data_IF_162067242730
#
_entry.id   IF_162067242730
#
_cell.length_a   1.000
_cell.length_b   1.000
_cell.length_c   1.000
_cell.angle_alpha   90.00
_cell.angle_beta   90.00
_cell.angle_gamma   90.00
#
_symmetry.space_group_name_H-M   'P 1'
#
loop_
_entity.id
_entity.type
_entity.pdbx_description
1 polymer ?
#
# COMPACT_ATOMS: atom_id res chain seq x y z
N UNK A 1 -0.81 -75.23 3.94
CA UNK A 1 -1.31 -73.87 4.78
C UNK A 1 -0.52 -73.20 4.81
N UNK A 2 0.80 -73.13 4.94
CA UNK A 2 1.83 -72.22 4.52
C UNK A 2 1.86 -71.26 3.29
N UNK A 3 1.82 -71.79 2.29
CA UNK A 3 2.03 -71.18 0.95
C UNK A 3 0.94 -70.52 0.45
N UNK A 4 -0.20 -70.33 1.53
CA UNK A 4 -1.12 -69.29 0.78
C UNK A 4 -1.05 -68.01 1.81
N UNK A 5 -0.39 -68.06 2.84
CA UNK A 5 0.03 -66.57 3.81
C UNK A 5 1.01 -65.78 3.27
N UNK A 6 2.13 -67.00 2.24
CA UNK A 6 3.69 -66.24 1.92
C UNK A 6 2.81 -65.33 0.56
N UNK A 7 1.65 -65.66 -0.53
CA UNK A 7 1.66 -65.14 -1.62
C UNK A 7 0.42 -64.16 -1.20
N UNK A 8 0.22 -64.15 0.07
CA UNK A 8 -0.61 -62.62 0.73
C UNK A 8 0.29 -61.92 0.94
N UNK A 9 1.28 -62.21 1.56
CA UNK A 9 2.07 -61.31 2.40
C UNK A 9 3.39 -60.72 1.10
N UNK A 10 3.34 -61.18 0.06
CA UNK A 10 4.19 -61.28 -1.11
C UNK A 10 3.32 -59.76 -2.07
N UNK A 11 1.88 -60.06 -2.09
CA UNK A 11 1.16 -59.09 -2.76
C UNK A 11 0.70 -58.11 -1.90
N UNK A 12 0.77 -58.50 -0.51
CA UNK A 12 0.45 -56.91 0.62
C UNK A 12 2.05 -56.58 0.41
N UNK A 13 3.36 -56.73 0.33
CA UNK A 13 4.28 -56.11 0.06
C UNK A 13 4.27 -55.34 -1.01
N UNK A 14 3.91 -55.81 -2.44
CA UNK A 14 3.74 -55.39 -3.62
C UNK A 14 3.45 -53.90 -3.51
N UNK A 15 1.77 -54.06 -3.08
CA UNK A 15 1.10 -53.25 -3.04
C UNK A 15 1.80 -51.79 -1.80
N UNK A 16 1.92 -52.06 -0.97
CA UNK A 16 3.24 -50.91 0.20
C UNK A 16 3.61 -50.31 -1.25
N UNK A 17 4.69 -51.05 -1.98
CA UNK A 17 5.81 -50.70 -2.03
C UNK A 17 4.82 -49.90 -3.88
N UNK A 18 3.92 -49.91 -3.83
CA UNK A 18 3.13 -48.77 -5.17
C UNK A 18 2.75 -47.89 -4.58
N UNK A 19 2.25 -48.09 -3.30
CA UNK A 19 1.59 -46.94 -2.91
C UNK A 19 2.47 -46.29 -2.25
N UNK A 20 3.89 -45.78 -1.72
CA UNK A 20 5.08 -45.72 -1.80
C UNK A 20 5.21 -45.02 -2.91
N UNK A 21 5.83 -45.71 -3.67
CA UNK A 21 5.74 -45.09 -5.17
C UNK A 21 5.17 -43.92 -5.74
N UNK A 22 3.63 -44.89 -5.66
CA UNK A 22 2.82 -43.42 -6.05
C UNK A 22 2.69 -42.34 -5.62
N UNK A 23 2.82 -42.36 -3.73
CA UNK A 23 2.73 -41.29 -2.87
C UNK A 23 4.38 -39.73 -3.22
N UNK A 24 5.39 -40.81 -3.39
CA UNK A 24 6.88 -40.00 -3.86
C UNK A 24 6.79 -39.31 -5.32
N UNK A 25 5.55 -39.61 -6.25
CA UNK A 25 5.43 -39.29 -7.70
C UNK A 25 4.22 -38.51 -7.68
N UNK A 26 3.45 -38.62 -6.44
CA UNK A 26 2.75 -37.43 -6.30
C UNK A 26 3.63 -36.26 -5.26
N UNK A 27 4.09 -36.42 -4.48
CA UNK A 27 5.02 -35.37 -3.71
C UNK A 27 6.00 -34.70 -4.99
N UNK A 28 6.98 -35.09 -5.97
CA UNK A 28 7.90 -34.32 -6.72
C UNK A 28 6.80 -33.99 -7.65
N UNK A 29 5.86 -34.66 -7.87
CA UNK A 29 4.57 -33.69 -9.17
C UNK A 29 3.96 -32.31 -8.20
N UNK A 30 3.82 -32.35 -7.26
CA UNK A 30 3.36 -31.04 -6.47
C UNK A 30 4.60 -30.08 -6.53
N UNK A 31 5.77 -30.63 -5.98
CA UNK A 31 6.87 -29.73 -5.64
C UNK A 31 7.46 -28.99 -7.26
N UNK A 32 7.44 -30.05 -8.10
CA UNK A 32 7.59 -29.54 -9.25
C UNK A 32 6.88 -28.48 -9.68
N UNK A 33 5.69 -28.59 -9.69
CA UNK A 33 4.52 -27.45 -10.51
C UNK A 33 4.27 -26.51 -9.22
N UNK A 34 4.70 -26.65 -7.88
CA UNK A 34 5.13 -25.24 -7.01
C UNK A 34 6.19 -24.51 -7.54
N UNK A 35 7.53 -24.92 -8.08
CA UNK A 35 8.31 -24.30 -8.01
C UNK A 35 8.79 -23.33 -9.52
N UNK A 36 7.39 -24.26 -10.43
CA UNK A 36 7.07 -24.01 -11.62
C UNK A 36 6.07 -22.60 -11.72
N UNK A 37 5.02 -22.43 -10.52
CA UNK A 37 4.68 -21.07 -10.43
C UNK A 37 5.26 -19.87 -10.27
N UNK A 38 6.15 -20.60 -8.37
CA UNK A 38 7.08 -19.48 -8.14
C UNK A 38 7.76 -18.83 -9.04
N UNK A 39 8.40 -19.30 -9.80
CA UNK A 39 9.01 -19.32 -11.09
C UNK A 39 8.75 -17.75 -11.94
N UNK A 40 7.28 -18.38 -12.20
CA UNK A 40 6.33 -17.47 -13.22
C UNK A 40 6.27 -16.15 -12.31
N UNK A 41 5.79 -16.89 -10.86
CA UNK A 41 5.02 -14.83 -10.00
C UNK A 41 6.43 -13.69 -10.22
N UNK A 42 7.78 -14.97 -9.39
CA UNK A 42 8.64 -13.86 -9.45
C UNK A 42 9.28 -13.35 -10.81
N UNK A 43 8.77 -14.08 -12.72
CA UNK A 43 8.93 -13.54 -13.45
C UNK A 43 7.84 -12.10 -14.02
N UNK A 44 6.54 -12.30 -13.09
CA UNK A 44 5.75 -11.43 -13.36
C UNK A 44 6.16 -9.88 -12.41
N UNK A 45 5.85 -10.36 -11.47
CA UNK A 45 6.75 -9.59 -10.29
C UNK A 45 7.77 -8.37 -11.02
N UNK A 46 9.13 -9.52 -11.65
CA UNK A 46 10.31 -8.33 -11.83
C UNK A 46 9.60 -7.74 -13.14
N UNK A 47 8.56 -7.91 -13.91
CA UNK A 47 8.25 -7.23 -15.14
C UNK A 47 7.30 -5.79 -14.55
N UNK A 48 6.66 -6.01 -13.33
CA UNK A 48 5.64 -5.24 -12.82
C UNK A 48 6.49 -3.87 -12.29
N UNK A 49 7.73 -4.63 -11.48
CA UNK A 49 8.68 -3.48 -10.84
C UNK A 49 9.51 -2.72 -11.97
N UNK A 50 10.35 -3.21 -12.78
CA UNK A 50 10.35 -2.77 -14.12
C UNK A 50 9.45 -1.89 -15.13
N UNK A 51 8.56 -1.76 -15.17
CA UNK A 51 7.46 -1.23 -15.57
C UNK A 51 7.51 0.02 -14.59
N UNK A 52 7.19 -0.23 -13.38
CA UNK A 52 6.95 1.05 -12.34
C UNK A 52 8.23 1.93 -12.05
N UNK A 53 9.54 1.18 -12.37
CA UNK A 53 10.09 1.99 -12.22
C UNK A 53 10.45 3.17 -13.49
N UNK A 54 10.34 2.55 -14.55
CA UNK A 54 10.33 2.98 -15.91
C UNK A 54 9.63 3.94 -16.11
N UNK A 55 8.27 3.90 -15.38
CA UNK A 55 6.87 5.40 -15.17
C UNK A 55 7.57 5.95 -14.42
N UNK A 56 8.08 5.74 -13.48
CA UNK A 56 9.04 6.83 -12.55
C UNK A 56 9.53 7.69 -12.77
N UNK A 57 10.74 7.44 -13.80
CA UNK A 57 12.07 8.04 -14.71
C UNK A 57 11.42 8.88 -15.81
N UNK A 58 10.28 8.50 -16.42
CA UNK A 58 9.22 9.28 -17.31
C UNK A 58 8.88 10.37 -16.72
N UNK A 59 7.92 9.78 -15.55
CA UNK A 59 7.27 10.98 -14.91
C UNK A 59 8.16 11.71 -14.12
N UNK A 60 9.88 11.64 -14.08
CA UNK A 60 10.43 12.49 -13.63
C UNK A 60 11.26 13.37 -14.17
N UNK A 61 11.41 12.60 -16.10
CA UNK A 61 11.79 13.63 -17.24
C UNK A 61 10.69 14.72 -17.39
N UNK A 62 9.57 14.15 -17.31
CA UNK A 62 8.16 15.19 -17.80
C UNK A 62 8.55 16.27 -16.74
N UNK A 63 8.42 15.68 -15.46
CA UNK A 63 8.30 17.11 -14.51
C UNK A 63 9.88 17.62 -14.46
N UNK A 64 11.26 17.57 -15.35
CA UNK A 64 12.45 18.37 -15.55
C UNK A 64 11.85 19.02 -16.41
N UNK A 65 11.19 18.47 -17.51
CA UNK A 65 11.02 19.50 -18.46
C UNK A 65 9.36 20.65 -18.26
N UNK A 66 8.70 20.77 -17.09
CA UNK A 66 8.08 21.67 -17.20
C UNK A 66 8.71 22.90 -17.21
N UNK A 67 8.30 24.15 -17.54
CA UNK A 67 8.51 25.23 -17.53
C UNK A 67 8.48 25.84 -16.39
N UNK A 68 7.83 25.71 -15.66
CA UNK A 68 7.62 26.53 -14.34
C UNK A 68 9.07 25.93 -13.65
N UNK A 69 9.50 24.38 -13.44
CA UNK A 69 10.71 23.86 -12.92
C UNK A 69 12.07 24.21 -13.59
N UNK A 70 12.23 24.86 -14.76
CA UNK A 70 13.10 24.95 -15.91
C UNK A 70 13.40 26.65 -15.19
N UNK A 71 12.36 27.37 -14.85
CA UNK A 71 12.38 28.79 -14.40
C UNK A 71 12.77 28.56 -12.47
N UNK A 72 12.66 27.65 -12.14
CA UNK A 72 12.93 27.69 -10.54
C UNK A 72 14.04 27.20 -10.61
N UNK A 73 15.07 26.16 -11.33
CA UNK A 73 16.03 25.73 -11.79
C UNK A 73 17.42 26.73 -12.26
N UNK A 74 16.59 27.75 -13.11
CA UNK A 74 16.83 29.24 -13.75
C UNK A 74 17.53 30.18 -12.41
N UNK A 75 16.44 30.51 -11.45
CA UNK A 75 16.18 31.34 -10.60
C UNK A 75 17.18 31.10 -9.35
N UNK A 76 17.24 29.84 -9.03
CA UNK A 76 18.31 28.71 -8.30
C UNK A 76 20.15 28.84 -8.98
N UNK A 77 20.12 29.13 -10.34
CA UNK A 77 21.43 28.90 -10.48
C UNK A 77 21.52 30.60 -10.39
N UNK A 78 20.79 31.16 -10.88
CA UNK A 78 21.26 32.77 -10.82
C UNK A 78 21.59 33.42 -9.29
N UNK A 79 20.35 32.91 -8.65
CA UNK A 79 20.55 33.21 -6.88
C UNK A 79 21.85 32.70 -6.27
N UNK A 80 22.15 31.68 -6.83
CA UNK A 80 23.54 31.01 -6.29
C UNK A 80 24.98 31.70 -7.21
N UNK A 81 24.84 32.45 -8.34
CA UNK A 81 26.10 32.82 -8.75
C UNK A 81 26.37 34.34 -8.38
N UNK A 82 24.61 34.90 -7.79
CA UNK A 82 24.89 36.43 -7.04
C UNK A 82 25.60 36.35 -5.88
N UNK A 83 25.94 35.21 -4.92
CA UNK A 83 26.47 34.94 -3.87
C UNK A 83 27.49 34.34 -3.94
N UNK A 84 28.31 33.87 -4.49
CA UNK A 84 29.70 33.83 -4.62
C UNK A 84 30.66 35.14 -5.34
N UNK A 85 29.68 35.85 -5.87
CA UNK A 85 30.45 37.36 -6.39
C UNK A 85 30.49 37.85 -5.79
N UNK A 86 29.98 38.00 -4.19
CA UNK A 86 29.45 39.25 -3.67
C UNK A 86 29.96 38.70 -2.14
N UNK A 87 31.64 38.91 -2.02
CA UNK A 87 32.46 38.91 -1.16
C UNK A 87 31.38 39.55 0.10
N UNK A 88 30.51 38.96 0.92
CA UNK A 88 30.21 39.61 1.83
C UNK A 88 30.12 38.14 3.05
N UNK A 89 30.95 38.76 3.68
CA UNK A 89 31.07 37.98 5.10
C UNK A 89 29.76 36.41 5.06
N UNK A 90 30.64 35.51 5.67
CA UNK A 90 29.34 34.25 5.84
C UNK A 90 29.89 34.91 7.52
N UNK A 91 28.64 35.42 8.24
CA UNK A 91 28.18 35.18 9.32
C UNK A 91 27.15 33.98 9.68
N UNK A 92 27.90 32.91 9.27
CA UNK A 92 27.46 31.74 9.18
C UNK A 92 25.92 31.32 10.38
N UNK A 93 25.26 31.30 9.68
CA UNK A 93 23.83 30.54 10.13
C UNK A 93 24.03 29.29 10.21
N UNK A 94 24.66 28.69 11.11
CA UNK A 94 25.27 27.15 11.65
C UNK A 94 23.59 26.70 11.60
N UNK A 95 23.13 26.04 11.02
CA UNK A 95 21.91 24.64 11.53
C UNK A 95 22.78 23.82 12.04
N UNK A 96 23.62 23.96 13.38
CA UNK A 96 23.68 23.35 14.04
C UNK A 96 22.60 22.99 14.70
N UNK A 97 21.90 21.58 14.62
CA UNK A 97 20.93 21.10 14.78
C UNK A 97 21.08 21.23 16.36
N UNK A 98 20.92 21.96 17.48
CA UNK A 98 21.00 21.81 18.73
C UNK A 98 19.44 21.18 18.92
N UNK A 99 20.31 20.13 19.56
CA UNK A 99 19.42 19.17 20.75
C UNK A 99 18.76 19.29 21.44
N UNK A 100 18.71 20.75 21.69
CA UNK A 100 18.41 20.86 23.23
C UNK A 100 17.34 22.53 22.66
N UNK A 101 16.47 22.58 21.90
CA UNK A 101 15.47 23.43 21.50
C UNK A 101 14.37 22.87 22.02
N UNK A 102 13.87 24.37 22.92
CA UNK A 102 12.15 23.99 22.70
C UNK A 102 11.28 23.71 21.38
N UNK A 103 11.76 24.32 20.44
CA UNK A 103 11.06 24.29 19.10
C UNK A 103 11.63 22.91 18.81
N UNK A 104 12.55 22.13 19.01
CA UNK A 104 13.16 21.15 17.94
C UNK A 104 12.25 19.48 18.30
N UNK A 105 11.58 19.91 19.07
CA UNK A 105 10.51 18.67 19.50
C UNK A 105 9.33 18.75 18.67
N UNK A 106 9.32 19.53 17.84
CA UNK A 106 7.85 19.95 16.55
C UNK A 106 8.65 19.67 15.39
N UNK A 107 9.99 19.55 15.44
CA UNK A 107 10.31 18.97 14.25
C UNK A 107 10.75 17.56 13.73
N UNK A 108 10.68 16.68 15.15
CA UNK A 108 11.05 15.18 15.08
C UNK A 108 9.67 14.46 14.98
N UNK A 109 8.54 15.06 15.31
CA UNK A 109 7.07 14.54 15.30
C UNK A 109 6.15 14.23 13.83
N UNK A 110 6.84 15.07 12.58
CA UNK A 110 5.89 15.41 11.81
C UNK A 110 6.09 13.68 10.44
N UNK A 111 6.59 12.72 11.11
CA UNK A 111 6.42 11.63 10.35
C UNK A 111 5.53 10.39 10.64
N UNK A 112 4.46 10.80 11.66
CA UNK A 112 3.22 10.15 11.76
C UNK A 112 2.07 10.22 12.58
N UNK A 113 1.70 11.63 11.94
CA UNK A 113 0.46 12.09 12.37
C UNK A 113 -0.72 13.20 10.81
N UNK A 114 -1.33 11.99 10.63
CA UNK A 114 -2.45 12.33 9.30
C UNK A 114 -2.53 13.75 10.31
N UNK A 115 -2.38 14.74 9.03
CA UNK A 115 -1.95 15.76 9.28
C UNK A 115 -3.26 16.24 10.63
N UNK A 116 -3.10 17.16 11.72
CA UNK A 116 -3.95 18.36 12.15
C UNK A 116 -4.25 19.24 10.83
N UNK A 117 -5.20 19.08 10.37
CA UNK A 117 -5.49 19.88 9.17
C UNK A 117 -5.89 21.57 9.54
N UNK A 118 -5.08 21.85 9.50
CA UNK A 118 -5.06 23.31 9.95
C UNK A 118 -6.25 24.63 9.15
N UNK A 119 -7.41 24.39 9.97
CA UNK A 119 -8.56 24.69 9.22
C UNK A 119 -8.51 25.79 8.42
N UNK A 120 -8.04 26.18 7.17
CA UNK A 120 -7.99 27.69 6.79
C UNK A 120 -9.65 27.18 5.66
N UNK A 121 -10.81 27.68 6.38
CA UNK A 121 -11.75 28.01 5.56
C UNK A 121 -11.95 29.48 5.19
N UNK A 122 -11.22 28.82 3.80
CA UNK A 122 -11.71 30.82 3.01
C UNK A 122 -12.66 30.47 2.57
N UNK A 123 -13.43 31.61 1.75
CA UNK A 123 -14.56 31.85 1.18
C UNK A 123 -14.21 31.87 -0.40
N UNK A 124 -13.39 31.96 -0.40
CA UNK A 124 -12.26 31.83 -1.73
C UNK A 124 -12.25 30.52 -2.34
N UNK A 125 -11.70 29.84 -1.11
CA UNK A 125 -11.36 28.17 -1.19
C UNK A 125 -12.67 27.23 -1.34
N UNK A 126 -13.73 27.38 -0.74
CA UNK A 126 -15.20 26.68 -1.05
C UNK A 126 -15.79 27.40 -2.56
N UNK A 127 -15.53 28.58 -3.17
CA UNK A 127 -15.65 28.86 -4.51
C UNK A 127 -15.04 27.92 -5.34
N UNK A 128 -13.30 28.03 -5.18
CA UNK A 128 -12.26 27.51 -5.83
C UNK A 128 -12.77 25.48 -6.20
N UNK A 129 -13.14 25.18 -4.89
CA UNK A 129 -13.35 23.81 -4.79
C UNK A 129 -14.57 23.70 -5.68
N UNK A 130 -15.81 23.90 -5.55
CA UNK A 130 -17.13 24.02 -6.31
C UNK A 130 -17.20 24.23 -7.56
N UNK A 131 -16.60 25.13 -8.02
CA UNK A 131 -16.02 25.66 -9.77
C UNK A 131 -15.18 24.49 -10.49
N UNK A 132 -14.30 23.51 -9.52
CA UNK A 132 -13.48 22.45 -9.69
C UNK A 132 -14.13 21.48 -9.66
N UNK A 133 -15.45 21.17 -8.85
CA UNK A 133 -16.40 19.85 -8.75
C UNK A 133 -17.45 20.12 -9.92
N UNK A 134 -17.82 21.41 -10.39
CA UNK A 134 -18.33 21.30 -11.38
C UNK A 134 -17.89 21.11 -12.91
N UNK A 135 -16.64 21.68 -13.08
CA UNK A 135 -15.91 21.09 -14.25
C UNK A 135 -15.75 20.00 -14.09
N UNK A 136 -15.58 18.92 -13.27
CA UNK A 136 -15.25 17.55 -12.91
C UNK A 136 -16.24 16.58 -12.81
N UNK A 137 -17.22 17.31 -13.65
CA UNK A 137 -19.16 16.57 -13.77
C UNK A 137 -19.64 16.07 -12.55
N UNK A 138 -19.14 16.25 -11.32
CA UNK A 138 -19.41 15.59 -10.23
C UNK A 138 -20.98 16.30 -10.13
N UNK A 139 -21.86 15.38 -9.75
CA UNK A 139 -23.39 15.60 -9.62
C UNK A 139 -23.58 16.71 -8.02
N UNK A 140 -24.80 17.81 -8.50
CA UNK A 140 -24.90 18.60 -7.63
C UNK A 140 -25.44 17.84 -5.95
N UNK A 141 -25.81 17.08 -5.48
CA UNK A 141 -26.22 16.22 -4.48
C UNK A 141 -24.68 15.63 -3.80
N UNK A 142 -23.63 15.20 -4.74
CA UNK A 142 -22.59 14.86 -3.99
C UNK A 142 -21.48 15.90 -3.94
N UNK A 143 -21.76 17.24 -4.62
CA UNK A 143 -20.45 18.13 -4.58
C UNK A 143 -20.31 18.56 -3.09
N UNK A 144 -21.81 18.93 -2.19
CA UNK A 144 -21.34 18.77 -0.82
C UNK A 144 -20.57 18.07 0.29
N UNK A 145 -20.73 17.18 0.05
CA UNK A 145 -20.05 15.70 0.60
C UNK A 145 -18.30 15.99 0.05
N UNK A 146 -18.44 16.07 -1.74
CA UNK A 146 -17.00 16.18 -1.55
C UNK A 146 -16.47 17.29 -0.98
N UNK A 147 -16.99 18.37 -1.07
CA UNK A 147 -16.68 19.69 -0.55
C UNK A 147 -15.62 19.29 0.58
N UNK A 148 -16.60 18.82 1.96
CA UNK A 148 -16.49 18.66 2.71
C UNK A 148 -14.89 17.79 3.20
N UNK A 149 -15.07 16.89 2.42
CA UNK A 149 -13.86 15.60 2.09
C UNK A 149 -12.23 16.81 1.74
N UNK A 150 -12.43 17.68 1.03
CA UNK A 150 -11.60 18.71 0.24
C UNK A 150 -11.32 19.94 1.25
N UNK A 151 -12.35 20.02 2.03
CA UNK A 151 -11.92 20.60 2.89
C UNK A 151 -11.67 20.26 4.41
N UNK A 152 -10.84 18.80 4.32
CA UNK A 152 -10.30 17.56 5.53
C UNK A 152 -11.36 17.65 6.70
N UNK A 153 -13.10 18.15 6.18
CA UNK A 153 -13.61 17.51 7.38
C UNK A 153 -14.79 16.42 7.31
N UNK A 154 -14.45 15.52 6.59
CA UNK A 154 -14.89 14.24 5.47
C UNK A 154 -13.53 13.31 5.33
N UNK A 155 -13.75 11.89 5.51
CA UNK A 155 -12.85 10.71 5.57
C UNK A 155 -12.65 10.46 3.77
N UNK A 156 -11.86 10.46 3.05
CA UNK A 156 -11.80 10.72 1.96
C UNK A 156 -12.21 9.28 1.64
N UNK A 157 -12.60 8.71 0.24
CA UNK A 157 -13.09 7.45 -0.12
C UNK A 157 -12.17 6.35 0.32
N UNK A 158 -11.18 6.57 -0.41
CA UNK A 158 -10.02 5.70 -0.40
C UNK A 158 -9.55 4.78 0.66
N UNK A 159 -9.57 5.94 1.77
CA UNK A 159 -9.64 6.05 3.58
C UNK A 159 -10.50 5.47 4.50
N UNK A 160 -11.40 5.60 4.11
CA UNK A 160 -13.16 4.87 4.27
C UNK A 160 -13.17 3.03 3.63
N UNK A 161 -12.19 2.96 2.92
CA UNK A 161 -12.52 1.88 1.99
C UNK A 161 -11.00 1.11 2.77
N UNK A 162 -9.92 1.61 2.99
CA UNK A 162 -8.95 1.50 4.02
C UNK A 162 -8.94 1.16 5.53
N UNK A 163 -9.80 1.59 6.07
CA UNK A 163 -10.26 1.71 7.67
C UNK A 163 -11.35 0.67 7.61
N UNK A 164 -12.66 0.58 6.62
CA UNK A 164 -13.36 -0.67 6.74
C UNK A 164 -12.44 -1.95 6.02
N UNK A 165 -11.29 -1.96 5.41
CA UNK A 165 -10.70 -3.02 5.36
C UNK A 165 -9.35 -3.58 6.26
N UNK A 166 -9.01 -2.73 6.93
CA UNK A 166 -8.82 -2.89 8.14
C UNK A 166 -9.02 -3.54 9.57
N UNK A 167 -10.60 -2.76 9.19
CA UNK A 167 -11.65 -3.91 10.55
C UNK A 167 -12.24 -4.70 10.21
N UNK A 168 -12.30 -5.46 8.74
CA UNK A 168 -12.42 -6.97 8.48
C UNK A 168 -10.97 -7.88 8.15
N UNK A 169 -10.26 -7.43 8.48
CA UNK A 169 -8.76 -8.18 8.64
C UNK A 169 -8.75 -8.14 9.94
N UNK A 170 -8.53 -7.70 10.77
CA UNK A 170 -8.46 -7.82 12.63
C UNK A 170 -9.31 -8.44 13.11
N UNK A 171 -10.38 -8.77 12.76
CA UNK A 171 -11.47 -9.60 13.65
C UNK A 171 -11.04 -11.16 13.58
N UNK A 172 -10.79 -11.48 14.64
CA UNK A 172 -9.95 -12.51 15.33
C UNK A 172 -11.77 -13.75 14.91
N UNK A 173 -10.92 -15.14 14.02
CA UNK A 173 -11.59 -15.84 13.81
C UNK A 173 -12.35 -16.82 14.39
N UNK A 174 -12.37 -16.16 15.81
CA UNK A 174 -13.26 -16.87 16.57
C UNK A 174 -14.52 -15.74 16.69
N UNK A 175 -15.01 -14.31 16.25
CA UNK A 175 -16.09 -13.79 16.08
C UNK A 175 -16.81 -14.55 15.02
N UNK A 176 -16.24 -14.73 13.97
CA UNK A 176 -16.81 -15.05 12.50
C UNK A 176 -17.90 -16.18 13.05
N UNK A 177 -17.27 -17.16 13.95
CA UNK A 177 -17.74 -18.46 14.11
C UNK A 177 -19.14 -18.43 15.27
N UNK A 178 -19.12 -17.45 16.04
CA UNK A 178 -20.24 -16.94 16.91
C UNK A 178 -21.86 -16.34 16.09
N UNK A 179 -21.23 -15.69 14.88
CA UNK A 179 -22.07 -14.75 14.03
C UNK A 179 -23.16 -16.37 13.42
N UNK A 180 -22.32 -17.40 12.92
CA UNK A 180 -22.96 -18.39 12.34
C UNK A 180 -22.84 -19.82 12.93
N UNK A 181 -23.10 -19.25 14.10
CA UNK A 181 -23.79 -20.37 15.51
C UNK A 181 -25.08 -20.15 15.76
N UNK A 182 -25.62 -18.51 15.86
CA UNK A 182 -26.04 -18.56 16.39
C UNK A 182 -27.47 -18.71 15.03
N UNK A 183 -27.44 -18.14 14.13
CA UNK A 183 -28.27 -18.94 13.07
C UNK A 183 -28.80 -20.25 12.74
N UNK A 184 -28.15 -21.16 13.71
CA UNK A 184 -28.16 -22.60 13.27
C UNK A 184 -28.74 -23.29 14.94
N UNK A 185 -28.55 -22.18 15.81
CA UNK A 185 -28.86 -22.91 17.16
C UNK A 185 -30.44 -23.02 17.21
N UNK A 186 -31.35 -22.10 16.75
CA UNK A 186 -32.52 -21.98 17.31
C UNK A 186 -33.23 -23.32 17.03
N UNK A 187 -33.67 -24.16 16.20
CA UNK A 187 -33.93 -25.55 16.00
C UNK A 187 -34.44 -26.34 16.69
N UNK A 188 -33.35 -26.91 17.67
CA UNK A 188 -32.81 -27.76 18.40
C UNK A 188 -33.81 -27.23 19.91
N UNK A 189 -35.18 -27.47 20.42
CA UNK A 189 -35.48 -26.87 21.54
C UNK A 189 -36.78 -26.63 21.55
N UNK A 190 -37.70 -27.64 20.86
CA UNK A 190 -39.07 -27.62 21.57
C UNK A 190 -39.96 -28.65 21.10
#
# INVERSE_FOLDING_TARGET
MAELDDIGSETASMMRIMLQMATLVALKSREHGQKDAESRAKAIEAKMKEARELQIREARDLKAKDPRNIELVQMMSVGSRTVESRGVESRGVSLNKESGSPFAASAAGHSSSAGQAVGYDSTERRAAIAAHLQRAGVAPELSQVRMLVEMGHGISPEEAIRLRDAGTRNMPARARGLERGIERGIERGR
#
